data_IF_406256425230
#
_entry.id   IF_406256425230
#
_cell.length_a   1.000
_cell.length_b   1.000
_cell.length_c   1.000
_cell.angle_alpha   90.00
_cell.angle_beta   90.00
_cell.angle_gamma   90.00
#
_symmetry.space_group_name_H-M   'P 1'
#
loop_
_entity.id
_entity.type
_entity.pdbx_description
1 polymer ?
#
# COMPACT_ATOMS: atom_id res chain seq x y z
N UNK A 1 -33.90 23.42 -21.49
CA UNK A 1 -32.94 21.71 -21.83
C UNK A 1 -32.67 21.03 -20.69
N UNK A 2 -33.09 20.08 -20.03
CA UNK A 2 -32.84 19.24 -18.96
C UNK A 2 -31.16 18.99 -19.09
N UNK A 3 -30.58 18.91 -17.76
CA UNK A 3 -29.08 18.60 -17.59
C UNK A 3 -28.71 17.23 -18.28
N UNK A 4 -27.60 17.10 -18.53
CA UNK A 4 -27.40 15.91 -18.65
C UNK A 4 -27.19 14.41 -17.43
N UNK A 5 -27.72 13.45 -16.80
CA UNK A 5 -28.16 12.50 -16.41
C UNK A 5 -26.74 11.92 -16.00
N UNK A 6 -25.65 12.77 -15.16
CA UNK A 6 -24.34 11.86 -14.92
C UNK A 6 -24.53 10.44 -14.63
N UNK A 7 -24.49 9.22 -15.67
CA UNK A 7 -24.37 8.19 -15.62
C UNK A 7 -22.73 8.09 -14.62
N UNK A 8 -23.59 7.40 -13.66
CA UNK A 8 -22.22 7.15 -12.59
C UNK A 8 -21.65 5.68 -13.27
N UNK A 9 -20.25 6.12 -14.04
CA UNK A 9 -19.70 4.71 -14.60
C UNK A 9 -19.23 3.90 -13.72
N UNK A 10 -20.08 2.50 -12.93
CA UNK A 10 -19.07 1.99 -12.03
C UNK A 10 -18.23 0.87 -13.12
N UNK A 11 -17.22 1.75 -12.20
CA UNK A 11 -16.22 0.90 -12.44
C UNK A 11 -15.53 0.15 -12.10
N UNK A 12 -15.80 -1.07 -12.93
CA UNK A 12 -15.23 -2.64 -12.40
C UNK A 12 -14.19 -2.54 -11.63
N UNK A 13 -14.62 -2.67 -10.61
CA UNK A 13 -13.92 -2.69 -9.09
C UNK A 13 -12.19 -3.88 -9.44
N UNK A 14 -11.33 -3.17 -9.17
CA UNK A 14 -10.21 -4.08 -9.29
C UNK A 14 -9.92 -5.10 -8.54
N UNK A 15 -9.54 -6.76 -9.17
CA UNK A 15 -9.92 -7.88 -8.18
C UNK A 15 -9.11 -7.60 -6.86
N UNK A 16 -9.25 -7.22 -5.74
CA UNK A 16 -8.46 -8.04 -4.79
C UNK A 16 -7.48 -9.04 -4.98
N UNK A 17 -6.50 -8.77 -4.27
CA UNK A 17 -5.19 -9.22 -4.23
C UNK A 17 -5.32 -10.71 -2.56
N UNK A 18 -5.56 -11.88 -3.17
CA UNK A 18 -6.34 -12.75 -1.88
C UNK A 18 -5.22 -13.40 -1.39
N UNK A 19 -4.19 -13.55 -2.08
CA UNK A 19 -3.25 -14.55 -1.73
C UNK A 19 -1.67 -13.89 -2.06
N UNK A 20 -0.40 -13.79 -1.36
CA UNK A 20 0.87 -13.39 -2.33
C UNK A 20 1.57 -14.95 -1.80
N UNK A 21 2.59 -15.48 -2.69
CA UNK A 21 3.61 -16.47 -2.39
C UNK A 21 4.77 -16.11 -2.76
N UNK A 22 5.63 -15.96 -2.25
CA UNK A 22 7.07 -15.33 -2.14
C UNK A 22 8.16 -15.99 -2.17
N UNK A 23 9.10 -16.29 -2.39
CA UNK A 23 10.29 -17.33 -2.95
C UNK A 23 11.94 -17.06 -2.62
N UNK A 24 12.50 -16.77 -1.92
CA UNK A 24 14.00 -15.94 -2.03
C UNK A 24 14.21 -14.74 -1.76
N UNK A 25 13.47 -13.77 -0.89
CA UNK A 25 13.10 -12.21 -1.52
C UNK A 25 14.17 -11.87 0.58
N UNK A 26 14.73 -11.10 0.24
CA UNK A 26 15.76 -10.30 1.38
C UNK A 26 14.99 -11.33 2.82
N UNK A 27 14.77 -10.91 3.78
CA UNK A 27 14.59 -11.99 4.86
C UNK A 27 13.47 -13.04 5.08
N UNK A 28 12.82 -12.98 3.50
CA UNK A 28 11.36 -14.10 3.61
C UNK A 28 12.13 -15.16 2.27
N UNK A 29 12.84 -16.65 3.28
CA UNK A 29 12.75 -17.69 2.07
C UNK A 29 12.09 -18.07 1.82
N UNK A 30 10.66 -18.46 2.23
CA UNK A 30 9.21 -18.91 1.68
C UNK A 30 8.49 -18.17 2.23
N UNK A 31 6.92 -17.99 2.35
CA UNK A 31 6.04 -17.59 2.68
C UNK A 31 4.76 -17.56 1.45
N UNK A 32 3.45 -17.94 2.22
CA UNK A 32 2.37 -17.28 1.93
C UNK A 32 1.41 -17.38 2.40
N UNK A 33 0.94 -15.99 1.56
CA UNK A 33 -0.03 -14.87 2.90
C UNK A 33 -1.09 -14.65 2.19
N UNK A 34 -2.11 -15.04 2.90
CA UNK A 34 -3.03 -14.56 2.52
C UNK A 34 -3.86 -13.17 3.27
N UNK A 35 -4.64 -12.29 2.19
CA UNK A 35 -5.06 -11.08 2.38
C UNK A 35 -6.91 -10.84 2.47
N UNK A 36 -7.21 -10.03 3.40
CA UNK A 36 -8.07 -9.64 3.48
C UNK A 36 -8.16 -8.42 3.43
N UNK A 37 -9.37 -7.53 3.79
CA UNK A 37 -9.90 -6.18 3.39
C UNK A 37 -8.80 -5.44 4.17
N UNK A 38 -8.37 -5.72 5.27
CA UNK A 38 -7.52 -4.79 6.28
C UNK A 38 -6.52 -5.87 6.69
N UNK A 39 -5.12 -5.64 6.65
CA UNK A 39 -4.30 -6.75 7.20
C UNK A 39 -3.21 -5.61 8.04
N UNK A 40 -2.57 -6.14 9.30
CA UNK A 40 -2.34 -5.65 9.88
C UNK A 40 -0.74 -6.44 10.60
N UNK A 41 0.27 -5.57 9.87
CA UNK A 41 1.30 -6.40 10.34
C UNK A 41 1.99 -6.13 11.00
N UNK A 42 2.37 -6.87 12.43
CA UNK A 42 2.76 -6.77 13.76
C UNK A 42 3.89 -7.43 14.24
N UNK A 43 5.07 -6.85 14.50
CA UNK A 43 6.20 -7.65 14.80
C UNK A 43 7.25 -6.82 15.79
N UNK A 44 8.29 -7.36 16.09
CA UNK A 44 9.99 -6.54 16.28
C UNK A 44 10.22 -5.69 15.15
N UNK A 45 10.84 -5.02 15.66
CA UNK A 45 11.93 -4.24 14.42
C UNK A 45 12.79 -5.48 13.90
N UNK A 46 13.02 -5.23 12.54
CA UNK A 46 13.92 -6.13 11.92
C UNK A 46 13.31 -7.67 12.21
N UNK A 47 11.95 -7.94 12.22
CA UNK A 47 11.46 -9.44 12.05
C UNK A 47 10.87 -9.09 10.16
N UNK A 48 10.96 -7.86 9.33
CA UNK A 48 10.87 -8.43 8.60
C UNK A 48 9.29 -7.45 7.64
N UNK A 49 8.90 -6.91 8.26
CA UNK A 49 7.89 -6.34 7.76
C UNK A 49 8.05 -5.48 6.73
N UNK A 50 9.07 -4.23 6.96
CA UNK A 50 9.13 -3.03 5.76
C UNK A 50 9.96 -4.37 4.21
N UNK A 51 10.37 -5.43 4.87
CA UNK A 51 10.60 -6.34 4.02
C UNK A 51 9.42 -6.50 2.80
N UNK A 52 8.45 -7.41 3.58
CA UNK A 52 7.28 -7.39 2.84
C UNK A 52 6.32 -5.62 2.37
N UNK A 53 6.92 -4.54 2.97
CA UNK A 53 6.18 -3.32 2.67
C UNK A 53 6.85 -3.38 0.91
N UNK A 54 8.24 -3.14 0.90
CA UNK A 54 9.02 -3.47 0.21
C UNK A 54 8.92 -4.31 -1.20
N UNK A 55 8.31 -5.28 -0.76
CA UNK A 55 7.91 -6.33 -2.08
C UNK A 55 6.74 -5.51 -3.29
N UNK A 56 5.65 -4.94 -2.02
CA UNK A 56 4.28 -4.46 -3.16
C UNK A 56 5.33 -3.12 -3.59
N UNK A 57 6.38 -2.52 -3.49
CA UNK A 57 7.69 -1.11 -4.33
C UNK A 57 7.82 -1.92 -5.12
N UNK A 58 8.81 -2.96 -4.95
CA UNK A 58 8.88 -3.87 -6.33
C UNK A 58 7.73 -4.07 -7.57
N UNK A 59 6.77 -4.94 -6.94
CA UNK A 59 5.68 -5.36 -7.67
C UNK A 59 5.25 -4.13 -8.36
N UNK A 60 4.79 -2.39 -8.10
CA UNK A 60 4.60 -1.45 -8.47
C UNK A 60 5.43 -1.20 -9.33
N UNK A 61 6.52 -0.93 -8.99
CA UNK A 61 7.93 -0.63 -9.93
C UNK A 61 7.85 -1.73 -11.73
N UNK A 62 7.54 -2.97 -11.34
CA UNK A 62 7.74 -3.83 -11.92
C UNK A 62 6.19 -3.78 -13.04
N UNK A 63 5.55 -3.57 -12.60
CA UNK A 63 4.15 -3.20 -13.35
C UNK A 63 4.28 -1.76 -14.16
N UNK A 64 4.69 -0.84 -13.52
CA UNK A 64 5.33 0.39 -14.38
C UNK A 64 6.72 0.02 -15.45
N UNK A 65 7.20 -0.75 -15.46
CA UNK A 65 8.00 -1.44 -16.25
C UNK A 65 9.17 -0.57 -15.48
N UNK A 66 10.08 -0.78 -14.45
CA UNK A 66 10.79 0.27 -13.67
C UNK A 66 11.80 -1.14 -12.77
N UNK A 67 11.20 -2.18 -13.35
CA UNK A 67 12.18 -3.26 -12.67
C UNK A 67 13.23 -3.06 -12.13
N UNK A 68 14.23 -2.83 -13.16
CA UNK A 68 15.64 -2.65 -12.75
C UNK A 68 16.04 -1.12 -12.25
N UNK A 69 16.12 -0.73 -12.60
CA UNK A 69 15.52 1.06 -11.44
C UNK A 69 15.60 0.81 -10.58
N UNK A 70 14.08 -0.06 -10.06
CA UNK A 70 13.97 -0.97 -8.54
C UNK A 70 14.90 -1.99 -7.37
N UNK A 71 15.78 -2.26 -8.86
CA UNK A 71 16.89 -3.30 -8.44
C UNK A 71 17.93 -2.57 -8.22
N UNK A 72 18.26 -1.50 -9.19
CA UNK A 72 19.61 -0.08 -8.77
C UNK A 72 19.17 0.42 -7.73
N UNK A 73 18.38 0.53 -7.15
CA UNK A 73 17.71 1.99 -5.93
C UNK A 73 18.16 0.59 -4.66
N UNK A 74 18.03 -0.19 -4.87
CA UNK A 74 18.00 -1.52 -3.79
C UNK A 74 19.48 -1.91 -3.54
N UNK A 75 20.20 -1.47 -4.42
CA UNK A 75 21.75 -1.51 -4.09
C UNK A 75 22.28 -3.32 -4.75
N UNK A 76 21.26 -3.27 -6.04
CA UNK A 76 21.35 -4.48 -7.01
C UNK A 76 20.68 -5.86 -6.52
N UNK A 77 20.95 -6.62 -7.49
CA UNK A 77 20.63 -7.99 -7.25
C UNK A 77 20.81 -8.77 -5.68
N UNK A 78 22.09 -8.85 -5.65
CA UNK A 78 22.36 -9.10 -3.96
C UNK A 78 21.56 -8.60 -3.06
N UNK A 79 21.43 -7.58 -2.70
CA UNK A 79 20.04 -6.90 -1.85
C UNK A 79 19.00 -6.98 -1.60
N UNK A 80 18.31 -7.81 -2.86
CA UNK A 80 16.89 -8.27 -3.08
C UNK A 80 16.17 -9.52 -2.72
N UNK A 81 17.86 -10.79 -3.46
CA UNK A 81 17.95 -11.91 -3.29
C UNK A 81 17.61 -12.78 -1.61
N UNK A 82 17.78 -13.84 -0.68
CA UNK A 82 17.37 -13.76 0.22
C UNK A 82 18.84 -14.39 0.62
N UNK A 83 19.41 -13.63 1.39
CA UNK A 83 20.93 -13.79 2.34
C UNK A 83 21.63 -13.26 1.03
N UNK A 84 21.62 -12.90 -0.25
CA UNK A 84 22.16 -12.43 -1.36
C UNK A 84 22.71 -13.97 -2.32
N UNK A 85 22.95 -13.62 -3.16
CA UNK A 85 23.02 -14.69 -4.60
C UNK A 85 24.30 -15.38 -4.33
N UNK A 86 25.17 -15.82 -3.36
CA UNK A 86 26.12 -17.12 -2.94
C UNK A 86 24.52 -18.17 -2.07
N UNK A 87 23.79 -17.58 -1.91
CA UNK A 87 22.46 -18.66 -1.00
C UNK A 87 21.08 -18.56 -1.94
N UNK A 88 20.68 -17.83 -2.45
CA UNK A 88 19.60 -18.21 -3.24
C UNK A 88 20.03 -17.60 -4.84
N UNK A 89 19.92 -18.34 -5.57
CA UNK A 89 19.66 -18.52 -6.85
C UNK A 89 18.53 -17.99 -7.88
N UNK A 90 17.22 -17.78 -6.84
CA UNK A 90 15.92 -17.67 -7.28
C UNK A 90 15.63 -17.22 -7.04
N UNK A 91 14.58 -16.03 -6.93
CA UNK A 91 13.62 -14.98 -6.76
C UNK A 91 11.87 -15.58 -7.10
N UNK A 92 11.24 -16.16 -6.67
CA UNK A 92 9.65 -16.42 -7.18
C UNK A 92 8.81 -15.89 -6.40
N UNK A 93 8.27 -15.01 -6.99
CA UNK A 93 6.34 -14.58 -6.40
C UNK A 93 5.28 -15.05 -7.45
N UNK A 94 4.35 -15.51 -6.37
CA UNK A 94 3.16 -15.45 -7.75
C UNK A 94 1.97 -14.63 -6.87
N UNK A 95 1.25 -14.15 -7.25
CA UNK A 95 -0.14 -13.61 -6.86
C UNK A 95 -1.59 -13.99 -7.41
N UNK A 96 -2.35 -14.00 -6.21
CA UNK A 96 -3.54 -14.63 -6.64
C UNK A 96 -4.62 -13.45 -6.36
N UNK A 97 -5.63 -13.11 -7.64
CA UNK A 97 -6.93 -12.30 -7.65
C UNK A 97 -8.30 -13.12 -7.65
N UNK A 98 -8.92 -13.50 -7.30
CA UNK A 98 -9.64 -14.60 -7.31
C UNK A 98 -9.90 -15.50 -8.17
N UNK A 99 -9.80 -15.63 -9.64
CA UNK A 99 -10.12 -16.67 -10.54
C UNK A 99 -8.67 -16.68 -11.62
N UNK A 100 -7.71 -15.05 -11.46
CA UNK A 100 -6.83 -14.66 -11.64
C UNK A 100 -6.04 -14.82 -11.18
N UNK A 101 -4.59 -14.96 -11.42
CA UNK A 101 -2.85 -14.61 -10.77
C UNK A 101 -1.98 -14.17 -12.24
N UNK A 102 -0.88 -13.78 -11.35
CA UNK A 102 0.42 -13.68 -11.82
C UNK A 102 1.72 -14.32 -11.79
N UNK A 103 2.55 -15.19 -11.68
CA UNK A 103 3.59 -15.35 -11.45
C UNK A 103 5.18 -15.07 -12.35
N UNK A 104 5.74 -14.35 -11.53
CA UNK A 104 7.10 -14.37 -11.90
C UNK A 104 8.36 -14.97 -10.90
N UNK A 105 9.41 -15.55 -12.18
CA UNK A 105 10.87 -16.13 -11.30
C UNK A 105 11.62 -15.26 -11.98
N UNK A 106 12.71 -15.21 -11.12
CA UNK A 106 14.07 -14.26 -11.82
C UNK A 106 15.03 -14.96 -10.82
N UNK A 107 15.89 -14.86 -11.79
CA UNK A 107 17.83 -15.36 -11.53
C UNK A 107 18.72 -14.25 -11.90
N UNK A 108 19.29 -13.70 -11.28
CA UNK A 108 20.29 -12.85 -11.41
C UNK A 108 21.37 -12.84 -12.65
N UNK A 109 21.77 -11.67 -13.18
CA UNK A 109 22.72 -11.16 -14.81
C UNK A 109 23.96 -10.39 -14.32
N UNK A 110 24.62 -10.69 -14.78
CA UNK A 110 26.13 -9.92 -15.16
C UNK A 110 25.14 -8.69 -14.87
N UNK A 111 25.93 -7.96 -14.22
CA UNK A 111 26.12 -6.32 -13.77
C UNK A 111 25.18 -6.08 -12.92
N UNK A 112 25.02 -6.88 -12.23
CA UNK A 112 23.82 -6.79 -10.51
C UNK A 112 22.10 -6.76 -10.81
N UNK A 113 21.99 -6.95 -12.41
CA UNK A 113 20.85 -6.82 -12.92
C UNK A 113 19.85 -8.74 -12.24
N UNK A 114 18.89 -8.01 -12.66
CA UNK A 114 17.64 -9.52 -12.43
C UNK A 114 17.23 -9.55 -13.53
N UNK A 115 16.66 -11.20 -14.47
CA UNK A 115 16.24 -11.41 -15.28
C UNK A 115 15.25 -11.84 -15.07
N UNK A 116 13.57 -12.22 -15.96
CA UNK A 116 12.73 -12.91 -15.73
C UNK A 116 13.50 -14.61 -16.33
N UNK A 117 13.67 -15.67 -15.57
CA UNK A 117 13.73 -16.61 -16.14
C UNK A 117 12.52 -17.61 -16.60
N UNK A 118 11.22 -16.81 -16.03
CA UNK A 118 9.81 -17.58 -16.29
C UNK A 118 8.72 -16.16 -15.95
N UNK A 119 7.92 -15.91 -16.37
CA UNK A 119 6.92 -14.94 -16.54
C UNK A 119 5.34 -15.35 -17.06
N UNK A 120 4.37 -15.30 -16.38
CA UNK A 120 2.84 -15.99 -16.85
C UNK A 120 2.05 -15.40 -15.96
N UNK A 121 0.44 -15.19 -16.59
CA UNK A 121 -0.11 -14.81 -16.38
C UNK A 121 -0.91 -16.23 -15.53
N UNK A 122 -2.16 -16.40 -14.53
CA UNK A 122 -2.57 -17.57 -14.19
C UNK A 122 -4.23 -17.36 -14.08
N UNK A 123 -5.09 -18.35 -14.95
CA UNK A 123 -6.38 -18.27 -14.78
C UNK A 123 -6.98 -19.48 -14.14
N UNK A 124 -7.78 -19.73 -12.98
CA UNK A 124 -8.83 -20.42 -13.01
C UNK A 124 -9.83 -20.57 -13.42
N UNK A 125 -10.56 -21.85 -13.73
CA UNK A 125 -11.61 -21.88 -14.95
C UNK A 125 -12.34 -22.62 -13.35
N UNK A 126 -13.51 -22.23 -13.72
CA UNK A 126 -14.80 -23.35 -12.33
C UNK A 126 -15.14 -23.94 -13.29
N UNK A 127 -14.88 -25.52 -12.71
CA UNK A 127 -15.47 -27.03 -13.87
C UNK A 127 -16.84 -26.83 -14.03
N UNK A 128 -17.78 -26.05 -13.58
CA UNK A 128 -19.15 -25.68 -14.27
C UNK A 128 -19.63 -24.26 -13.89
N UNK A 129 -20.38 -23.48 -14.88
CA UNK A 129 -20.62 -22.16 -14.67
C UNK A 129 -21.62 -22.06 -13.81
N UNK A 130 -22.40 -23.20 -13.19
CA UNK A 130 -22.77 -22.84 -11.73
C UNK A 130 -22.32 -22.93 -10.11
N UNK A 131 -20.80 -22.93 -10.25
CA UNK A 131 -20.32 -22.99 -9.17
C UNK A 131 -19.10 -21.80 -9.31
N UNK A 132 -19.66 -21.06 -8.17
CA UNK A 132 -19.15 -20.02 -7.32
C UNK A 132 -17.82 -20.21 -6.35
N UNK A 133 -17.51 -21.84 -6.42
CA UNK A 133 -16.59 -22.20 -5.24
C UNK A 133 -15.59 -22.65 -6.11
N UNK A 134 -14.21 -22.45 -4.97
CA UNK A 134 -13.06 -22.84 -5.44
C UNK A 134 -12.18 -23.22 -6.54
N UNK A 135 -12.08 -23.24 -6.78
CA UNK A 135 -11.17 -23.64 -8.18
C UNK A 135 -10.44 -25.14 -8.20
N UNK A 136 -11.15 -25.97 -8.90
CA UNK A 136 -10.51 -27.31 -8.43
C UNK A 136 -9.84 -27.87 -9.12
N UNK A 137 -8.74 -27.43 -9.72
CA UNK A 137 -7.35 -27.50 -10.33
C UNK A 137 -6.68 -26.67 -10.54
N UNK A 138 -5.14 -27.30 -11.08
CA UNK A 138 -4.47 -26.60 -11.51
C UNK A 138 -4.99 -25.18 -12.48
N UNK A 139 -4.43 -24.02 -12.46
CA UNK A 139 -4.62 -22.53 -13.33
C UNK A 139 -3.90 -23.23 -14.92
N UNK A 140 -4.88 -22.51 -16.03
CA UNK A 140 -4.27 -22.08 -16.81
C UNK A 140 -3.40 -21.41 -17.17
N UNK A 141 -2.05 -21.89 -17.58
CA UNK A 141 -0.95 -21.09 -17.57
C UNK A 141 -0.21 -20.25 -18.61
N UNK A 142 -0.46 -19.06 -18.98
CA UNK A 142 -0.30 -18.41 -20.18
C UNK A 142 1.11 -18.15 -20.03
N UNK A 143 2.25 -18.48 -20.51
CA UNK A 143 3.67 -17.73 -20.45
C UNK A 143 3.98 -16.51 -21.02
N UNK A 144 4.25 -15.64 -20.40
CA UNK A 144 4.94 -14.27 -21.16
C UNK A 144 6.36 -14.12 -21.61
N UNK A 145 7.27 -15.07 -21.16
CA UNK A 145 8.01 -14.90 -21.73
C UNK A 145 9.47 -15.40 -20.64
N UNK A 146 10.96 -15.21 -20.87
CA UNK A 146 11.84 -15.07 -20.61
C UNK A 146 13.35 -14.87 -20.91
N UNK A 147 14.26 -14.34 -20.00
CA UNK A 147 15.20 -13.98 -20.69
C UNK A 147 15.23 -12.01 -20.53
N UNK A 148 13.69 -11.80 -20.53
CA UNK A 148 13.61 -10.05 -20.41
C UNK A 148 14.00 -9.63 -19.14
N UNK A 149 13.74 -8.08 -19.00
CA UNK A 149 14.51 -7.25 -18.12
C UNK A 149 12.94 -6.21 -17.36
N UNK A 150 12.02 -6.15 -18.20
CA UNK A 150 11.47 -5.18 -17.76
C UNK A 150 9.76 -6.29 -18.14
N UNK A 151 9.03 -6.68 -17.63
CA UNK A 151 7.66 -7.34 -17.46
C UNK A 151 7.28 -7.11 -18.94
N UNK A 152 6.22 -8.08 -19.50
CA UNK A 152 5.62 -8.24 -20.98
C UNK A 152 4.51 -8.18 -20.67
N UNK A 153 3.48 -7.72 -19.29
CA UNK A 153 2.39 -7.75 -19.05
C UNK A 153 1.26 -7.05 -20.21
N UNK A 154 2.19 -5.81 -20.22
CA UNK A 154 2.02 -4.72 -21.14
C UNK A 154 1.63 -4.74 -22.62
N UNK A 155 2.10 -6.27 -22.98
CA UNK A 155 2.66 -5.75 -24.64
C UNK A 155 2.35 -7.04 -25.03
N UNK A 156 1.51 -7.76 -24.04
CA UNK A 156 1.10 -9.55 -24.88
C UNK A 156 0.15 -9.10 -26.29
N UNK A 157 0.29 -9.58 -27.31
CA UNK A 157 -0.25 -9.60 -28.18
C UNK A 157 -2.03 -9.81 -28.35
N UNK A 158 -2.61 -9.16 -28.86
CA UNK A 158 -4.37 -9.45 -28.24
C UNK A 158 -4.98 -10.17 -29.34
N UNK A 159 -3.79 -11.37 -29.60
CA UNK A 159 -4.22 -12.43 -30.84
C UNK A 159 -5.56 -13.62 -29.77
N UNK A 160 -5.62 -13.58 -28.60
CA UNK A 160 -5.93 -14.35 -28.10
C UNK A 160 -6.89 -13.06 -26.63
N UNK A 161 -8.39 -13.08 -27.48
CA UNK A 161 -9.07 -11.64 -26.79
C UNK A 161 -9.18 -12.34 -25.13
N UNK A 162 -9.55 -13.84 -24.56
CA UNK A 162 -9.42 -13.67 -23.46
C UNK A 162 -8.46 -13.94 -21.97
N UNK A 163 -7.14 -14.34 -22.82
CA UNK A 163 -6.06 -14.20 -22.02
C UNK A 163 -5.46 -13.22 -21.90
N UNK A 164 -5.48 -11.69 -23.32
CA UNK A 164 -5.65 -10.39 -23.00
C UNK A 164 -6.19 -10.00 -21.73
N UNK A 165 -7.51 -10.36 -21.50
CA UNK A 165 -8.54 -9.54 -20.79
C UNK A 165 -7.51 -9.84 -19.35
N UNK A 166 -7.49 -11.23 -19.03
CA UNK A 166 -6.76 -11.91 -17.87
C UNK A 166 -5.29 -10.56 -17.50
N UNK A 167 -4.26 -11.18 -18.52
CA UNK A 167 -3.32 -9.97 -18.06
C UNK A 167 -3.43 -8.63 -18.13
N UNK A 168 -4.51 -7.95 -18.62
CA UNK A 168 -4.73 -6.39 -18.00
C UNK A 168 -5.22 -6.07 -16.81
N UNK A 169 -6.25 -7.40 -16.34
CA UNK A 169 -6.94 -7.39 -15.39
C UNK A 169 -5.67 -7.30 -13.92
N UNK A 170 -4.91 -8.02 -14.41
CA UNK A 170 -3.41 -8.21 -13.34
C UNK A 170 -2.45 -7.22 -13.51
N UNK A 171 -2.70 -6.70 -14.63
CA UNK A 171 -1.84 -5.14 -14.91
C UNK A 171 -2.53 -3.70 -14.21
N UNK A 172 -4.03 -3.59 -14.56
CA UNK A 172 -4.27 -2.98 -13.77
C UNK A 172 -4.49 -2.87 -11.98
N UNK A 173 -4.57 -3.74 -11.95
CA UNK A 173 -4.35 -4.10 -10.10
C UNK A 173 -3.54 -3.27 -9.70
N UNK A 174 -2.14 -4.21 -10.31
CA UNK A 174 -0.85 -4.02 -9.62
C UNK A 174 -0.28 -2.76 -10.26
N UNK A 175 -0.93 -1.80 -11.20
CA UNK A 175 -0.25 -0.24 -11.40
C UNK A 175 -0.20 1.02 -10.66
N UNK A 176 -1.74 0.38 -9.78
CA UNK A 176 -2.16 1.34 -8.35
C UNK A 176 -1.49 0.93 -7.49
N UNK A 177 -0.94 0.18 -7.40
CA UNK A 177 0.39 -0.60 -5.73
C UNK A 177 0.91 0.64 -5.36
N UNK A 178 1.03 1.44 -4.43
CA UNK A 178 2.29 2.21 -4.18
C UNK A 178 2.05 1.74 -2.20
N UNK A 179 3.56 1.35 -2.21
CA UNK A 179 4.04 1.86 -0.61
C UNK A 179 3.93 2.92 -0.07
N UNK A 180 3.13 3.53 0.96
CA UNK A 180 3.13 5.17 0.85
C UNK A 180 3.99 5.23 2.56
N UNK A 181 5.10 6.32 2.57
CA UNK A 181 5.61 6.49 3.63
C UNK A 181 5.58 7.92 3.82
N UNK A 182 4.98 8.18 4.79
CA UNK A 182 5.11 9.69 5.24
C UNK A 182 5.74 10.24 6.41
N UNK A 183 7.46 9.53 6.27
CA UNK A 183 7.96 9.67 7.51
C UNK A 183 9.17 11.17 7.56
N UNK A 184 9.19 11.23 6.77
CA UNK A 184 10.06 12.65 6.49
C UNK A 184 9.18 14.05 6.62
N UNK A 185 9.21 14.35 7.87
CA UNK A 185 8.65 15.73 8.13
C UNK A 185 9.26 16.84 9.17
N UNK A 186 10.78 16.71 8.20
CA UNK A 186 11.80 17.40 9.09
C UNK A 186 11.20 18.97 8.36
N UNK A 187 12.13 19.92 8.12
CA UNK A 187 12.18 21.59 7.97
C UNK A 187 12.42 20.78 6.55
N UNK A 188 13.20 20.09 5.97
CA UNK A 188 13.40 20.28 4.22
C UNK A 188 12.44 19.00 4.01
N UNK A 189 11.46 18.41 4.46
CA UNK A 189 10.90 17.48 4.25
C UNK A 189 9.55 18.24 2.72
N UNK A 190 9.86 17.16 1.82
CA UNK A 190 9.07 17.57 0.68
C UNK A 190 7.94 17.84 0.57
N UNK A 191 7.17 17.47 1.60
CA UNK A 191 5.79 18.30 1.97
C UNK A 191 5.72 19.83 2.35
N UNK A 192 6.75 20.26 2.95
CA UNK A 192 6.52 21.35 3.06
C UNK A 192 7.51 22.75 2.26
N UNK A 193 7.59 22.03 1.04
CA UNK A 193 8.27 22.45 0.22
C UNK A 193 6.89 23.59 -1.15
N UNK A 194 7.84 24.02 -1.79
CA UNK A 194 7.21 24.47 -3.19
C UNK A 194 6.99 23.27 -4.03
N UNK A 195 5.48 23.07 -4.63
CA UNK A 195 5.79 21.75 -5.82
C UNK A 195 4.94 22.39 -7.04
N UNK A 196 4.83 22.03 -8.15
CA UNK A 196 4.73 22.55 -9.31
C UNK A 196 3.11 21.91 -9.04
N UNK A 197 2.22 23.42 -9.37
CA UNK A 197 0.55 22.96 -9.39
C UNK A 197 -0.34 22.15 -9.93
N UNK A 198 0.79 21.61 -11.39
CA UNK A 198 0.33 20.54 -12.20
C UNK A 198 0.31 19.19 -11.78
N UNK A 199 1.15 18.69 -10.92
CA UNK A 199 1.28 17.85 -10.33
C UNK A 199 0.21 17.32 -9.42
N UNK A 200 -0.59 17.34 -9.73
CA UNK A 200 -2.42 17.07 -8.68
C UNK A 200 -2.75 15.96 -9.53
N UNK A 201 -2.84 14.93 -10.29
CA UNK A 201 -3.42 13.97 -10.65
C UNK A 201 -3.61 12.77 -9.74
N UNK A 202 -2.56 12.20 -8.92
CA UNK A 202 -2.08 11.13 -7.65
C UNK A 202 -1.75 11.73 -6.97
N UNK A 203 -1.90 11.30 -5.53
CA UNK A 203 -1.16 11.72 -4.00
C UNK A 203 0.10 11.08 -4.36
N UNK A 204 1.39 11.15 -4.02
CA UNK A 204 3.07 10.95 -3.89
C UNK A 204 3.15 9.54 -3.21
N UNK A 205 3.57 8.74 -3.30
CA UNK A 205 3.90 8.11 -2.11
C UNK A 205 4.63 8.63 -0.60
N UNK A 206 5.50 9.52 -0.94
CA UNK A 206 5.72 10.27 0.16
C UNK A 206 5.14 11.71 0.17
N UNK A 207 3.89 12.05 0.06
CA UNK A 207 3.07 12.76 -0.20
C UNK A 207 3.85 14.37 -0.47
N UNK A 208 5.04 14.69 -1.27
CA UNK A 208 5.52 15.47 -1.82
C UNK A 208 4.62 16.76 -2.46
N UNK A 209 3.24 15.94 -3.24
CA UNK A 209 2.42 16.85 -4.00
C UNK A 209 1.24 17.10 -3.15
N UNK A 210 1.28 16.95 -1.85
CA UNK A 210 0.02 17.18 -0.89
C UNK A 210 -0.21 18.40 -1.02
N UNK A 211 0.24 19.54 -1.46
CA UNK A 211 -0.84 21.28 -1.34
C UNK A 211 -1.47 20.93 -2.68
N UNK A 212 -0.71 20.88 -3.65
CA UNK A 212 -1.10 20.67 -5.20
C UNK A 212 -2.80 20.03 -5.22
N UNK A 213 -2.06 18.52 -5.23
CA UNK A 213 -3.02 17.38 -4.75
C UNK A 213 -4.46 17.94 -3.77
N UNK A 214 -4.19 18.54 -2.76
CA UNK A 214 -5.19 19.17 -2.31
C UNK A 214 -6.20 20.70 -2.42
N UNK A 215 -4.91 21.25 -3.71
CA UNK A 215 -5.91 22.44 -4.67
C UNK A 215 -6.65 21.69 -5.64
N UNK A 216 -6.11 20.46 -6.61
CA UNK A 216 -7.07 20.12 -7.13
C UNK A 216 -8.42 19.75 -6.92
N UNK A 217 -8.23 18.92 -5.12
CA UNK A 217 -9.57 18.24 -5.37
C UNK A 217 -10.75 19.24 -4.66
N UNK A 218 -9.75 20.23 -3.88
CA UNK A 218 -10.84 21.72 -3.39
C UNK A 218 -11.49 22.27 -4.79
N UNK A 219 -11.47 21.82 -5.87
CA UNK A 219 -12.26 22.35 -7.23
C UNK A 219 -13.05 20.81 -7.22
N UNK A 220 -12.29 19.75 -7.81
CA UNK A 220 -12.75 19.08 -9.10
C UNK A 220 -13.65 17.63 -8.09
N UNK A 221 -13.46 17.68 -6.35
CA UNK A 221 -14.07 16.95 -5.39
C UNK A 221 -14.51 17.46 -3.91
N UNK A 222 -15.05 18.58 -3.97
CA UNK A 222 -15.31 19.44 -2.96
C UNK A 222 -16.17 18.66 -1.71
N UNK A 223 -16.41 17.53 -1.93
CA UNK A 223 -17.17 16.93 -1.16
C UNK A 223 -15.90 15.66 -0.34
N UNK A 224 -15.03 15.02 -1.01
CA UNK A 224 -13.63 14.48 -0.39
C UNK A 224 -12.94 15.20 0.49
N UNK A 225 -12.89 16.72 -0.22
CA UNK A 225 -11.67 17.60 0.33
C UNK A 225 -12.52 18.11 1.80
N UNK A 226 -13.69 18.28 1.87
CA UNK A 226 -14.62 18.88 3.07
C UNK A 226 -14.25 17.85 3.90
N UNK A 227 -14.43 16.27 3.69
CA UNK A 227 -14.03 15.57 4.40
C UNK A 227 -12.73 15.20 5.09
N UNK A 228 -12.02 15.77 4.17
CA UNK A 228 -10.33 15.76 4.33
C UNK A 228 -10.23 16.87 5.63
N UNK A 229 -10.98 18.07 5.45
CA UNK A 229 -10.54 18.86 6.43
C UNK A 229 -11.13 18.63 7.50
N UNK A 230 -12.20 18.17 7.79
CA UNK A 230 -13.46 17.53 8.87
C UNK A 230 -12.51 16.92 9.54
N UNK A 231 -11.65 15.98 9.20
CA UNK A 231 -10.71 14.58 10.00
C UNK A 231 -9.61 15.54 10.69
N UNK A 232 -8.74 16.77 9.69
CA UNK A 232 -7.85 17.33 10.13
C UNK A 232 -8.22 18.25 11.64
N UNK A 233 -9.53 18.91 11.28
CA UNK A 233 -10.25 19.33 12.41
C UNK A 233 -10.56 18.57 13.97
N UNK A 234 -10.74 17.35 13.28
CA UNK A 234 -11.42 16.40 14.53
C UNK A 234 -9.77 16.58 15.28
N UNK A 235 -8.75 16.23 14.77
CA UNK A 235 -7.44 16.08 15.69
C UNK A 235 -6.81 17.57 15.83
N UNK A 236 -7.05 18.52 14.96
CA UNK A 236 -5.79 19.84 15.53
C UNK A 236 -7.20 20.89 15.81
N UNK A 237 -7.88 21.32 16.37
CA UNK A 237 -9.08 21.81 17.03
C UNK A 237 -8.60 23.49 16.62
N UNK A 238 -7.54 23.55 16.50
CA UNK A 238 -6.49 25.14 15.99
C UNK A 238 -6.41 25.22 14.70
N UNK A 239 -6.87 24.24 13.73
CA UNK A 239 -6.77 24.05 12.51
C UNK A 239 -8.56 24.63 12.03
N UNK A 240 -8.32 25.53 11.11
CA UNK A 240 -9.41 26.07 10.24
C UNK A 240 -9.86 25.60 8.95
N UNK A 241 -8.75 25.83 7.97
CA UNK A 241 -8.74 25.39 6.74
C UNK A 241 -7.49 25.61 6.04
N UNK A 242 -7.21 25.12 4.90
CA UNK A 242 -5.94 25.11 4.28
C UNK A 242 -6.34 26.05 2.93
N UNK A 243 -5.00 27.15 3.47
CA UNK A 243 -4.86 27.95 1.95
C UNK A 243 -4.06 27.58 1.09
N UNK A 244 -4.70 27.38 -0.07
CA UNK A 244 -4.50 26.94 -1.31
C UNK A 244 -4.25 27.83 -2.49
N UNK A 245 -3.18 28.30 -2.50
CA UNK A 245 -3.34 29.06 -2.72
C UNK A 245 -1.60 29.33 -4.15
N UNK A 246 -2.09 29.73 -5.52
CA UNK A 246 -0.56 29.79 -5.95
C UNK A 246 0.06 30.85 -5.66
N UNK A 247 2.11 30.71 -5.52
CA UNK A 247 2.67 31.86 -5.15
C UNK A 247 2.65 32.54 -6.13
N UNK A 248 2.33 34.05 -5.64
CA UNK A 248 2.27 35.32 -6.01
C UNK A 248 3.26 35.88 -7.30
N UNK A 249 4.45 35.48 -6.85
CA UNK A 249 5.53 35.80 -7.93
C UNK A 249 5.65 34.42 -9.27
N UNK A 250 5.15 33.48 -8.18
CA UNK A 250 5.54 32.20 -9.06
C UNK A 250 4.38 31.42 -9.57
N UNK A 251 2.88 31.89 -10.29
CA UNK A 251 1.97 31.33 -10.28
C UNK A 251 1.60 29.39 -10.62
N UNK A 252 3.21 29.17 -10.87
CA UNK A 252 2.90 27.67 -11.62
C UNK A 252 3.51 26.44 -10.80
N UNK A 253 3.83 27.36 -9.24
CA UNK A 253 4.31 26.33 -7.87
C UNK A 253 3.19 26.76 -6.73
N UNK A 254 2.61 25.82 -5.82
CA UNK A 254 2.29 26.08 -4.63
C UNK A 254 2.94 25.33 -3.24
N UNK A 255 2.52 25.96 -2.41
CA UNK A 255 2.64 25.50 -1.15
C UNK A 255 2.03 24.98 0.26
N UNK A 256 1.76 24.03 0.35
CA UNK A 256 0.88 24.05 2.04
C UNK A 256 0.95 25.38 2.73
N UNK A 257 0.03 25.43 3.15
CA UNK A 257 -0.28 26.73 4.18
C UNK A 257 -1.94 26.35 4.89
N UNK A 258 -1.84 27.40 5.82
CA UNK A 258 -3.49 26.71 6.76
C UNK A 258 -3.62 27.91 7.67
N UNK A 259 -4.68 28.48 7.97
CA UNK A 259 -4.90 28.98 8.67
C UNK A 259 -5.40 28.48 9.68
N UNK A 260 -5.48 29.56 11.13
CA UNK A 260 -5.83 29.02 12.63
C UNK A 260 -7.11 29.23 12.74
N UNK A 261 -8.23 28.76 13.78
CA UNK A 261 -9.64 29.12 14.08
C UNK A 261 -9.30 30.32 14.85
N UNK A 262 -8.52 31.13 15.25
CA UNK A 262 -7.88 32.14 16.13
C UNK A 262 -7.78 33.58 15.89
N UNK A 263 -6.92 32.94 14.77
CA UNK A 263 -6.30 34.15 14.05
C UNK A 263 -6.24 34.43 12.42
N UNK A 264 -6.32 35.30 11.58
CA UNK A 264 -6.49 35.59 10.24
C UNK A 264 -5.00 35.49 9.47
N UNK A 265 -3.96 34.88 10.35
CA UNK A 265 -2.72 34.79 9.88
C UNK A 265 -2.61 33.67 9.24
N UNK A 266 -1.87 33.60 8.03
CA UNK A 266 -1.44 32.61 7.27
C UNK A 266 0.21 31.80 7.70
N UNK A 267 -0.19 30.80 8.25
CA UNK A 267 0.58 29.43 8.63
C UNK A 267 1.02 28.44 7.39
N UNK A 268 2.51 28.37 7.41
CA UNK A 268 3.46 27.26 6.47
C UNK A 268 3.27 25.86 6.95
N UNK A 269 3.42 24.89 6.58
CA UNK A 269 3.43 23.53 6.74
C UNK A 269 4.50 22.73 7.85
N UNK A 270 5.64 24.70 8.03
CA UNK A 270 6.59 24.47 9.12
C UNK A 270 5.97 24.57 10.45
N UNK A 271 4.98 25.00 10.88
CA UNK A 271 3.99 25.61 12.05
C UNK A 271 3.19 24.63 12.30
N UNK A 272 2.84 23.22 11.56
CA UNK A 272 2.18 22.12 12.17
C UNK A 272 3.27 20.96 12.39
N UNK A 273 2.65 20.43 14.01
CA UNK A 273 3.63 19.27 14.77
C UNK A 273 3.86 18.36 13.66
N UNK A 274 4.77 17.52 13.77
CA UNK A 274 4.97 16.19 12.51
C UNK A 274 4.05 15.17 12.61
N UNK A 275 3.17 15.14 13.58
CA UNK A 275 1.84 14.07 13.60
C UNK A 275 0.99 14.99 12.77
N UNK A 276 0.48 16.21 12.94
CA UNK A 276 -0.61 16.97 12.42
C UNK A 276 -0.32 16.58 10.71
N UNK A 277 1.09 17.10 10.44
CA UNK A 277 1.30 16.89 8.94
C UNK A 277 1.28 15.51 8.38
N UNK A 278 2.01 14.54 8.91
CA UNK A 278 1.67 13.04 8.86
C UNK A 278 -0.29 12.29 8.54
N UNK A 279 -0.59 13.04 9.69
CA UNK A 279 -2.11 12.55 9.69
C UNK A 279 -2.72 13.31 8.28
N UNK A 280 -2.57 14.81 8.29
CA UNK A 280 -2.88 15.46 7.22
C UNK A 280 -2.92 14.54 5.97
N UNK A 281 -1.86 13.77 5.24
CA UNK A 281 -1.13 13.30 4.35
C UNK A 281 -2.00 11.84 4.38
N UNK A 282 -1.61 11.38 5.78
CA UNK A 282 -3.07 9.90 5.79
C UNK A 282 -4.25 9.93 5.32
N UNK A 283 -5.21 11.25 6.06
CA UNK A 283 -6.82 11.45 5.66
C UNK A 283 -6.62 11.83 4.50
N UNK A 284 -5.38 12.62 3.61
CA UNK A 284 -5.52 13.04 2.70
C UNK A 284 -5.56 11.78 1.52
N UNK A 285 -4.33 10.85 1.88
CA UNK A 285 -4.72 9.06 1.28
C UNK A 285 -5.99 8.32 1.13
N UNK A 286 -6.59 8.62 2.58
CA UNK A 286 -7.80 7.88 2.89
C UNK A 286 -9.22 7.81 2.29
N UNK A 287 -8.89 9.68 1.96
CA UNK A 287 -9.97 10.06 2.09
C UNK A 287 -10.10 10.91 0.72
N UNK A 288 -9.45 10.14 -0.42
CA UNK A 288 -9.10 11.01 -1.92
C UNK A 288 -10.37 10.06 -2.70
N UNK A 289 -11.28 10.57 -3.32
CA UNK A 289 -12.24 10.09 -4.29
C UNK A 289 -11.97 8.77 -4.91
N UNK A 290 -10.70 8.63 -5.65
CA UNK A 290 -10.22 7.44 -6.18
C UNK A 290 -8.88 6.85 -5.53
N UNK A 291 -9.73 5.93 -4.91
CA UNK A 291 -8.46 5.01 -3.68
C UNK A 291 -7.76 3.88 -4.98
N UNK A 292 -6.35 3.83 -4.76
CA UNK A 292 -5.21 2.86 -5.20
C UNK A 292 -6.51 1.42 -4.68
N UNK A 293 -6.18 0.60 -5.47
CA UNK A 293 -7.12 -0.73 -5.12
C UNK A 293 -5.89 -1.64 -4.31
N UNK A 294 -4.87 -1.09 -3.44
CA UNK A 294 -4.39 -1.79 -2.58
C UNK A 294 -3.24 -0.45 -1.76
N UNK A 295 -3.82 -0.39 -0.69
CA UNK A 295 -3.06 0.93 0.23
C UNK A 295 -2.62 0.01 1.14
N UNK A 296 -0.96 0.38 1.07
CA UNK A 296 0.15 -0.24 1.96
C UNK A 296 0.70 1.05 2.63
N UNK A 297 0.91 1.05 3.75
CA UNK A 297 1.61 1.87 4.78
C UNK A 297 2.28 1.93 5.74
N UNK A 298 3.76 1.76 5.64
CA UNK A 298 4.43 1.60 7.20
C UNK A 298 4.74 2.51 8.16
N UNK A 299 4.23 2.09 9.22
CA UNK A 299 4.34 2.69 10.51
C UNK A 299 3.63 4.12 10.71
N UNK A 300 1.96 4.12 10.21
CA UNK A 300 1.10 5.30 10.06
C UNK A 300 1.25 5.70 11.17
N UNK A 301 1.24 5.65 12.43
CA UNK A 301 0.99 6.01 14.19
C UNK A 301 1.93 6.99 14.66
N UNK A 302 3.29 7.02 13.80
CA UNK A 302 4.23 7.13 14.56
C UNK A 302 4.49 8.90 14.56
N UNK A 303 4.54 9.39 15.91
CA UNK A 303 4.23 10.77 16.22
C UNK A 303 2.73 11.22 16.59
N UNK A 304 1.73 10.17 16.13
CA UNK A 304 0.01 10.43 16.43
C UNK A 304 0.02 10.58 18.30
N UNK A 305 -0.77 11.53 18.22
CA UNK A 305 -1.46 11.06 19.72
C UNK A 305 -2.57 10.21 19.58
N UNK A 306 -2.72 9.22 20.56
CA UNK A 306 -3.69 7.99 20.87
C UNK A 306 -4.76 8.44 20.14
N UNK A 307 -5.93 9.74 20.46
CA UNK A 307 -7.04 9.91 20.04
C UNK A 307 -6.37 10.10 18.13
N UNK A 308 -5.43 10.44 17.85
CA UNK A 308 -5.38 10.55 16.31
C UNK A 308 -5.27 9.53 15.57
N UNK A 309 -4.98 8.02 16.22
CA UNK A 309 -4.61 7.02 15.89
C UNK A 309 -5.95 6.08 15.75
N UNK A 310 -6.94 6.33 16.94
CA UNK A 310 -8.11 6.06 17.00
C UNK A 310 -9.01 6.73 15.59
N UNK A 311 -8.96 8.17 15.34
CA UNK A 311 -9.74 8.57 14.47
C UNK A 311 -8.66 7.64 12.70
N UNK A 312 -7.10 7.34 12.82
CA UNK A 312 -7.15 6.96 11.83
C UNK A 312 -7.21 5.43 11.58
N UNK A 313 -7.45 4.63 12.16
CA UNK A 313 -7.93 3.58 12.67
C UNK A 313 -9.75 3.57 11.49
N UNK A 314 -10.27 4.39 12.31
CA UNK A 314 -11.80 4.39 11.33
C UNK A 314 -11.41 5.00 10.14
N UNK A 315 -10.83 5.86 9.26
CA UNK A 315 -10.49 6.02 8.20
C UNK A 315 -10.06 5.03 7.27
N UNK A 316 -8.93 4.35 7.94
CA UNK A 316 -8.52 3.08 7.18
C UNK A 316 -9.70 1.79 7.07
N UNK A 317 -10.98 1.88 8.10
CA UNK A 317 -11.85 0.84 8.01
C UNK A 317 -12.94 1.41 6.97
N UNK A 318 -13.20 2.73 7.05
CA UNK A 318 -13.61 3.56 5.75
C UNK A 318 -13.57 3.30 4.54
N UNK A 319 -12.32 3.22 4.44
CA UNK A 319 -10.91 3.03 2.77
C UNK A 319 -11.05 1.65 2.51
N UNK A 320 -11.23 0.61 3.44
CA UNK A 320 -11.37 -1.00 3.70
C UNK A 320 -12.58 -1.62 2.33
N UNK A 321 -13.77 -0.22 3.11
CA UNK A 321 -14.78 -0.68 2.19
C UNK A 321 -14.64 -0.53 0.41
N UNK A 322 -13.58 -0.02 0.16
CA UNK A 322 -13.53 0.09 -1.53
C UNK A 322 -11.89 -0.35 -2.14
N UNK A 323 -10.96 -0.52 -1.11
CA UNK A 323 -9.09 -0.95 -1.53
C UNK A 323 -9.14 -2.22 -0.30
N UNK A 324 -8.26 -2.56 -0.27
CA UNK A 324 -7.01 -3.52 0.21
C UNK A 324 -6.31 -2.32 0.98
N UNK A 325 -6.03 -2.58 2.40
CA UNK A 325 -5.11 -1.90 3.21
C UNK A 325 -4.43 -2.38 3.97
N UNK A 326 -3.35 -2.34 3.59
CA UNK A 326 -1.55 -3.33 4.69
C UNK A 326 -1.12 -1.89 5.18
N UNK A 327 -1.02 -2.45 6.74
CA UNK A 327 -0.44 -1.41 7.47
C UNK A 327 0.24 -2.41 8.23
N UNK A 328 1.89 -1.62 8.17
CA UNK A 328 2.78 -2.43 9.20
C UNK A 328 2.62 -1.54 10.39
N UNK A 329 2.75 -1.91 11.43
CA UNK A 329 3.25 -1.73 12.98
C UNK A 329 3.93 -1.86 13.89
N UNK A 330 4.24 -1.23 14.80
CA UNK A 330 4.53 -1.38 16.11
C UNK A 330 3.72 -1.11 17.31
N UNK A 331 2.89 -0.30 16.86
CA UNK A 331 1.72 0.75 17.79
C UNK A 331 0.77 -0.41 18.65
N UNK A 332 1.49 -1.05 20.03
CA UNK A 332 -0.03 -1.54 20.50
C UNK A 332 -1.19 -0.54 21.07
N UNK A 333 -1.21 0.40 20.46
CA UNK A 333 -2.54 1.37 20.53
C UNK A 333 -3.39 1.29 19.24
N UNK A 334 -2.69 1.55 18.46
CA UNK A 334 -3.23 0.80 16.74
C UNK A 334 -3.55 -0.27 16.71
N UNK A 335 -2.97 -1.29 17.02
CA UNK A 335 -3.35 -2.62 17.41
C UNK A 335 -4.43 -2.70 17.69
N UNK A 336 -4.96 -2.45 19.17
CA UNK A 336 -6.03 -2.55 20.09
C UNK A 336 -7.15 -1.50 18.82
N UNK A 337 -7.07 -1.18 17.73
CA UNK A 337 -8.22 -1.10 16.86
C UNK A 337 -8.75 -1.86 16.12
N UNK A 338 -7.99 -2.88 15.42
CA UNK A 338 -8.68 -3.33 14.97
C UNK A 338 -8.61 -5.36 15.52
N UNK A 339 -9.13 -6.39 14.41
CA UNK A 339 -9.74 -7.14 14.90
C UNK A 339 -8.74 -8.30 15.13
N UNK A 340 -8.79 -9.63 15.70
CA UNK A 340 -7.37 -10.33 15.92
C UNK A 340 -7.75 -11.41 14.09
N UNK A 341 -8.55 -11.19 13.41
CA UNK A 341 -8.72 -11.99 12.14
C UNK A 341 -7.50 -10.60 11.07
N UNK A 342 -7.84 -9.64 11.41
CA UNK A 342 -7.39 -7.80 10.72
C UNK A 342 -5.55 -8.45 10.25
N UNK A 343 -5.06 -9.38 11.62
CA UNK A 343 -3.53 -9.26 12.34
C UNK A 343 -2.95 -10.75 11.65
N UNK A 344 -1.69 -9.87 11.18
CA UNK A 344 -0.43 -11.21 10.77
C UNK A 344 0.20 -10.57 11.56
N UNK A 345 0.84 -11.62 12.18
CA UNK A 345 2.37 -11.42 13.05
C UNK A 345 3.57 -11.58 12.24
N UNK A 346 4.67 -11.22 12.28
CA UNK A 346 6.06 -11.09 11.33
C UNK A 346 6.68 -11.66 12.58
N UNK A 347 7.33 -12.99 12.71
CA UNK A 347 8.18 -13.34 13.98
C UNK A 347 10.09 -13.39 12.29
N UNK A 348 10.68 -13.69 13.50
CA UNK A 348 11.99 -13.59 12.71
C UNK A 348 12.66 -15.11 13.26
N UNK A 349 12.90 -16.39 13.18
CA UNK A 349 13.37 -17.44 13.36
C UNK A 349 15.02 -17.21 12.63
N UNK A 350 15.89 -17.87 12.65
CA UNK A 350 17.19 -18.21 12.31
C UNK A 350 16.98 -17.08 10.86
N UNK A 351 16.92 -15.83 11.31
CA UNK A 351 17.13 -15.03 10.23
C UNK A 351 16.14 -14.71 8.81
N UNK A 352 15.43 -15.81 8.78
CA UNK A 352 14.09 -15.89 8.09
C UNK A 352 12.61 -15.34 8.64
N UNK A 353 12.72 -14.30 8.00
CA UNK A 353 11.04 -14.16 8.37
C UNK A 353 9.49 -14.82 7.92
N UNK A 354 8.68 -14.83 9.21
CA UNK A 354 7.46 -16.13 8.98
C UNK A 354 6.40 -15.34 9.16
N UNK A 355 5.02 -15.60 8.51
CA UNK A 355 3.96 -14.54 8.65
C UNK A 355 3.00 -15.33 9.37
N UNK A 356 2.31 -15.24 10.34
CA UNK A 356 1.18 -16.18 10.99
C UNK A 356 -0.23 -15.15 11.11
N UNK A 357 -1.05 -15.61 10.49
CA UNK A 357 -2.99 -15.16 10.72
C UNK A 357 -3.51 -16.19 11.87
N UNK A 358 -3.65 -15.38 12.90
CA UNK A 358 -4.25 -16.37 13.99
C UNK A 358 -5.69 -16.38 13.88
N UNK A 359 -6.27 -17.26 13.78
CA UNK A 359 -7.60 -17.82 14.15
C UNK A 359 -8.63 -17.05 15.13
N UNK A 360 -9.91 -16.43 14.89
CA UNK A 360 -10.32 -15.05 15.73
C UNK A 360 -10.71 -16.55 17.33
N UNK A 361 -11.31 -17.64 16.57
CA UNK A 361 -11.51 -18.64 17.91
C UNK A 361 -10.59 -19.50 18.83
N UNK A 362 -8.90 -18.95 18.25
CA UNK A 362 -7.94 -19.37 19.37
C UNK A 362 -7.99 -18.33 20.10
N UNK A 363 -8.15 -17.33 19.88
CA UNK A 363 -7.93 -16.41 20.93
C UNK A 363 -9.16 -15.81 21.15
N UNK A 364 -9.98 -16.69 21.33
CA UNK A 364 -11.61 -15.84 22.19
C UNK A 364 -11.20 -15.90 23.64
N UNK A 365 -10.66 -17.16 24.13
CA UNK A 365 -10.70 -17.03 25.64
C UNK A 365 -9.73 -15.46 25.86
N UNK A 366 -9.02 -15.31 25.66
CA UNK A 366 -7.50 -14.50 25.67
C UNK A 366 -8.25 -12.83 25.43
N UNK A 367 -9.04 -12.78 25.06
CA UNK A 367 -9.36 -11.60 24.39
C UNK A 367 -10.93 -10.92 24.91
N UNK A 368 -11.24 -12.14 26.22
CA UNK A 368 -12.22 -11.59 27.04
C UNK A 368 -11.53 -11.12 28.43
N UNK A 369 -10.30 -11.09 28.73
CA UNK A 369 -9.55 -10.35 29.91
C UNK A 369 -8.39 -9.41 29.09
N UNK A 370 -7.84 -8.86 27.82
CA UNK A 370 -6.55 -9.10 27.74
C UNK A 370 -7.53 -8.29 25.90
N UNK A 371 -6.63 -7.13 26.00
CA UNK A 371 -6.70 -6.37 24.38
C UNK A 371 -5.37 -7.22 23.65
N UNK A 372 -5.71 -6.98 22.15
CA UNK A 372 -4.81 -7.31 21.17
C UNK A 372 -3.12 -7.13 21.62
N UNK A 373 -3.07 -5.72 21.87
CA UNK A 373 -2.31 -5.59 22.33
C UNK A 373 -1.25 -5.86 23.64
N UNK A 374 -1.71 -6.27 24.86
CA UNK A 374 -1.41 -6.77 25.81
C UNK A 374 -1.21 -8.02 25.17
N UNK A 375 -2.25 -8.94 25.08
CA UNK A 375 -1.79 -10.10 24.10
C UNK A 375 -0.59 -10.28 23.42
N UNK A 376 -0.18 -8.88 22.91
CA UNK A 376 1.02 -8.60 21.89
C UNK A 376 2.13 -8.78 22.97
N UNK A 377 2.26 -7.82 24.27
CA UNK A 377 3.16 -7.73 24.85
C UNK A 377 3.32 -8.82 25.75
N UNK A 378 2.27 -9.36 25.88
CA UNK A 378 2.50 -10.85 26.41
C UNK A 378 3.11 -11.98 25.91
N UNK A 379 3.53 -11.94 24.46
CA UNK A 379 3.95 -12.41 23.88
C UNK A 379 3.16 -13.79 23.02
N UNK A 380 2.18 -13.66 23.67
CA UNK A 380 0.53 -14.87 23.71
C UNK A 380 0.69 -14.69 21.67
N UNK A 381 0.63 -13.43 21.11
CA UNK A 381 0.03 -13.84 19.65
C UNK A 381 1.64 -14.04 18.93
N UNK A 382 2.68 -14.05 19.46
CA UNK A 382 4.63 -14.03 19.13
C UNK A 382 4.46 -12.91 18.73
N UNK A 383 6.04 -12.68 17.82
CA UNK A 383 6.26 -11.61 16.92
C UNK A 383 7.11 -10.37 18.18
N UNK A 384 6.90 -10.67 19.23
CA UNK A 384 7.77 -9.48 20.38
C UNK A 384 9.45 -9.70 20.39
N UNK A 385 9.67 -8.50 21.04
CA UNK A 385 11.29 -9.00 20.76
C UNK A 385 11.87 -9.52 21.31
N UNK A 386 12.90 -10.47 21.26
CA UNK A 386 13.88 -11.51 22.29
C UNK A 386 14.93 -10.52 23.00
#
# INVERSE_FOLDING_TARGET
MPAPDSVEAEGQKSPALDSIEVEGYKSIRSAEIRLGPINVLIGANGSGKSNLVGLFGLLADLADSRLQLHVARQGGANAIFHFGLKRTSQLRIALRFGLHGYEAVFVPRAGDAIVFEDEATLAWRPASASSNTTPLGPPDRLRLGAGHQETELPWHPSSMADTFEDSKRVLDAMTSWRPFHFHDTGRSAPTKQKHKIDDNRALRAEGDNLAPFLFALRTIAPGPYRRIVAAVRAIAPFFDDFVLEPDVINPGVIQLAWRHTMDDALFTADSLSDGTLRFICLATLLLQPALPSLIVIDEPELGLHPFAIAQLAALVRAAATKAQVILATQSVTLLDQFDASEVIVVDRSNGESTFTRHEESALAEWKQDYSLGELWLKNVLGGRPR
#
